data_IF_862120072136
#
_entry.id   IF_862120072136
#
_cell.length_a   1.000
_cell.length_b   1.000
_cell.length_c   1.000
_cell.angle_alpha   90.00
_cell.angle_beta   90.00
_cell.angle_gamma   90.00
#
_symmetry.space_group_name_H-M   'P 1'
#
loop_
_entity.id
_entity.type
_entity.pdbx_description
1 polymer ?
#
# COMPACT_ATOMS: atom_id res chain seq x y z
N UNK A 1 6.46 -14.53 23.32
CA UNK A 1 5.67 -13.83 22.58
C UNK A 1 5.87 -13.77 20.88
N UNK A 2 4.94 -14.04 20.43
CA UNK A 2 4.84 -14.37 18.36
C UNK A 2 4.55 -12.75 18.42
N UNK A 3 4.92 -11.62 18.38
CA UNK A 3 4.39 -10.58 17.65
C UNK A 3 4.44 -10.65 16.10
N UNK A 4 3.20 -11.01 15.93
CA UNK A 4 2.73 -11.23 14.61
C UNK A 4 3.22 -9.53 13.69
N UNK A 5 4.02 -8.85 14.09
CA UNK A 5 4.32 -7.57 13.31
C UNK A 5 4.20 -8.40 11.75
N UNK A 6 3.09 -7.25 11.23
CA UNK A 6 3.21 -7.34 10.01
C UNK A 6 4.47 -6.78 9.13
N UNK A 7 4.61 -7.59 7.98
CA UNK A 7 5.82 -7.02 7.42
C UNK A 7 5.49 -6.38 6.21
N UNK A 8 6.55 -5.54 6.15
CA UNK A 8 6.26 -4.54 4.50
C UNK A 8 6.41 -5.34 3.36
N UNK A 9 5.59 -5.24 2.73
CA UNK A 9 5.31 -5.99 1.31
C UNK A 9 6.32 -5.63 0.45
N UNK A 10 7.44 -4.76 0.62
CA UNK A 10 8.50 -4.53 -0.62
C UNK A 10 10.03 -5.04 -0.20
N UNK A 11 10.22 -4.37 1.32
CA UNK A 11 11.36 -4.84 1.72
C UNK A 11 11.27 -6.00 3.05
N UNK A 12 9.84 -6.08 3.48
CA UNK A 12 9.99 -7.49 4.12
C UNK A 12 10.16 -7.29 5.85
N UNK A 13 10.93 -5.94 6.05
CA UNK A 13 11.23 -5.20 7.56
C UNK A 13 9.55 -4.88 8.54
N UNK A 14 10.10 -5.23 9.50
CA UNK A 14 8.70 -4.85 10.42
C UNK A 14 8.13 -3.55 10.41
N UNK A 15 6.45 -3.35 9.99
CA UNK A 15 5.69 -2.29 9.86
C UNK A 15 5.44 -1.88 11.10
N UNK A 16 6.09 -1.15 12.05
CA UNK A 16 6.15 -0.13 13.13
C UNK A 16 5.05 0.79 13.20
N UNK A 17 4.75 1.50 12.07
CA UNK A 17 3.48 2.50 12.07
C UNK A 17 2.76 2.37 11.08
N UNK A 18 0.95 2.44 11.21
CA UNK A 18 -0.19 2.18 9.70
C UNK A 18 0.24 3.26 9.32
N UNK A 19 -0.96 3.23 8.05
CA UNK A 19 -1.17 4.56 7.14
C UNK A 19 -0.53 4.56 5.72
N UNK A 20 0.70 3.92 5.90
CA UNK A 20 1.31 3.19 4.19
C UNK A 20 0.32 1.88 3.66
N UNK A 21 -0.76 1.92 3.41
CA UNK A 21 -1.49 0.77 2.73
C UNK A 21 -2.30 1.35 1.24
N UNK A 22 -1.57 0.07 0.43
CA UNK A 22 -2.34 0.21 -1.22
C UNK A 22 -3.12 -0.72 -1.33
N UNK A 23 -4.06 -0.61 -1.87
CA UNK A 23 -5.48 -1.58 -2.54
C UNK A 23 -4.81 -2.03 -3.75
N UNK A 24 -4.63 -3.05 -4.01
CA UNK A 24 -3.92 -3.26 -5.74
C UNK A 24 -5.25 -4.41 -5.46
N UNK A 25 -5.23 -5.07 -6.66
CA UNK A 25 -6.18 -6.00 -7.57
C UNK A 25 -5.82 -7.71 -6.59
N UNK A 26 -4.40 -7.81 -6.04
CA UNK A 26 -3.95 -8.87 -5.46
C UNK A 26 -4.28 -8.95 -3.93
N UNK A 27 -5.15 -7.48 -3.56
CA UNK A 27 -5.45 -7.22 -2.18
C UNK A 27 -4.20 -5.97 -1.74
N UNK A 28 -5.17 -5.76 -0.32
CA UNK A 28 -4.16 -4.69 0.53
C UNK A 28 -2.94 -4.80 0.67
N UNK A 29 -2.03 -4.17 0.53
CA UNK A 29 -0.46 -4.13 1.06
C UNK A 29 -0.06 -3.07 1.70
N UNK A 30 0.79 -3.76 2.48
CA UNK A 30 1.19 -2.65 3.48
C UNK A 30 2.82 -2.26 3.58
N UNK A 31 3.09 -0.81 4.01
CA UNK A 31 4.56 0.08 4.02
C UNK A 31 4.84 -0.50 5.03
N UNK A 32 6.28 -0.71 5.11
CA UNK A 32 7.18 0.58 6.55
C UNK A 32 6.97 1.89 6.67
N UNK A 33 7.18 2.67 5.20
CA UNK A 33 7.02 3.93 5.19
C UNK A 33 6.63 4.33 3.90
N UNK A 34 6.56 5.66 3.37
CA UNK A 34 5.56 5.88 2.75
C UNK A 34 6.86 6.01 1.10
N UNK A 35 7.90 5.88 1.64
CA UNK A 35 8.73 5.10 0.67
C UNK A 35 8.68 3.97 -0.27
N UNK A 36 8.48 3.33 0.55
CA UNK A 36 7.71 1.76 -0.19
C UNK A 36 6.83 1.55 -0.48
N UNK A 37 6.03 2.14 -0.95
CA UNK A 37 4.51 2.11 -0.93
C UNK A 37 4.73 3.11 -2.26
N UNK A 38 5.17 4.60 -2.33
CA UNK A 38 5.74 5.06 -3.61
C UNK A 38 6.26 4.01 -4.54
N UNK A 39 7.78 3.67 -4.62
CA UNK A 39 8.53 2.33 -5.19
C UNK A 39 7.65 1.26 -5.48
N UNK A 40 6.57 0.61 -4.81
CA UNK A 40 5.69 -0.16 -4.94
C UNK A 40 4.41 0.36 -6.02
N UNK A 41 3.96 1.56 -5.63
CA UNK A 41 2.67 1.96 -6.85
C UNK A 41 3.63 2.19 -8.23
N UNK A 42 4.86 2.69 -8.14
CA UNK A 42 5.29 3.24 -9.56
C UNK A 42 6.15 1.27 -10.12
N UNK A 43 6.52 0.57 -9.62
CA UNK A 43 6.72 -1.08 -9.93
C UNK A 43 5.37 -1.75 -10.18
N UNK A 44 4.14 -1.33 -9.94
CA UNK A 44 3.20 -1.94 -9.77
C UNK A 44 2.12 -1.11 -10.40
N UNK A 45 2.30 -0.08 -11.41
CA UNK A 45 1.11 0.73 -11.40
C UNK A 45 -0.09 0.23 -11.71
N UNK A 46 -0.05 -0.98 -12.61
CA UNK A 46 -1.15 -1.09 -13.98
C UNK A 46 -1.78 -2.45 -12.18
N UNK A 47 -1.30 -2.60 -11.29
CA UNK A 47 -1.88 -3.28 -9.86
C UNK A 47 -2.56 -2.63 -9.31
N UNK A 48 -2.01 -1.45 -8.74
CA UNK A 48 -2.34 -0.26 -8.41
C UNK A 48 -4.04 -0.02 -8.28
N UNK A 49 -5.14 -0.19 -7.44
CA UNK A 49 -5.95 0.94 -7.27
C UNK A 49 -6.07 1.64 -7.16
N UNK A 50 -6.29 2.54 -8.06
CA UNK A 50 -6.23 3.93 -7.85
C UNK A 50 -7.46 4.58 -6.92
N UNK A 51 -6.77 5.18 -6.08
CA UNK A 51 -8.39 5.63 -5.11
C UNK A 51 -9.33 6.67 -5.51
N UNK A 52 -9.49 6.51 -6.93
CA UNK A 52 -10.62 7.31 -7.32
C UNK A 52 -11.85 7.01 -7.07
N UNK A 53 -12.55 7.65 -5.53
CA UNK A 53 -13.64 7.70 -5.53
C UNK A 53 -14.07 8.60 -6.67
N UNK A 54 -15.08 7.98 -7.17
CA UNK A 54 -16.53 8.09 -8.07
C UNK A 54 -16.66 9.51 -7.70
N UNK A 55 -15.99 10.73 -7.98
CA UNK A 55 -16.15 12.10 -7.91
C UNK A 55 -16.21 12.79 -9.39
N UNK A 56 -17.14 12.26 -10.15
CA UNK A 56 -18.10 12.44 -11.53
C UNK A 56 -18.43 13.87 -10.96
N UNK A 57 -17.85 14.73 -10.49
CA UNK A 57 -18.79 16.34 -10.25
C UNK A 57 -19.05 16.75 -11.51
N UNK A 58 -20.42 16.44 -12.47
CA UNK A 58 -20.92 17.35 -13.93
C UNK A 58 -21.10 18.63 -13.31
N UNK A 59 -20.44 19.45 -13.62
CA UNK A 59 -20.86 20.98 -13.61
C UNK A 59 -20.09 21.49 -15.10
#
# INVERSE_FOLDING_TARGET
MSDNKKQCDLCGLAVEVDGFELKTLEGDKKFCCEGCKGIYQMLHEEQALSETGDSESND
#
